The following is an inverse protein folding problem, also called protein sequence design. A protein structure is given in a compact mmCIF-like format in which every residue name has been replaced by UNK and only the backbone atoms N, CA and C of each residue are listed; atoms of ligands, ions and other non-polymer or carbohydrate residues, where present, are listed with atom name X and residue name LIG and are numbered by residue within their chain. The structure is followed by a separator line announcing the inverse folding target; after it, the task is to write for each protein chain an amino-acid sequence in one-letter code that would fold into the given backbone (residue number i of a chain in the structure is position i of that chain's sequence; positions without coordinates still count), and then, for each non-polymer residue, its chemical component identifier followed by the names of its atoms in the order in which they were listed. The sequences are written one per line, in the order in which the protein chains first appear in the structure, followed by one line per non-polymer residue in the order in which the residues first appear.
data_IF_358669091961
#
_entry.id   IF_358669091961
#
_cell.length_a   1.000
_cell.length_b   1.000
_cell.length_c   1.000
_cell.angle_alpha   90.00
_cell.angle_beta   90.00
_cell.angle_gamma   90.00
#
_symmetry.space_group_name_H-M   'P 1'
#
loop_
_entity.id
_entity.type
_entity.pdbx_description
1 polymer ?
#
# COMPACT_ATOMS: atom_id res chain seq x y z
N UNK A 1 16.85 6.79 -29.07
CA UNK A 1 16.34 5.90 -28.50
C UNK A 1 14.79 6.22 -27.91
N UNK A 2 13.92 5.29 -28.25
CA UNK A 2 12.64 5.58 -28.14
C UNK A 2 12.37 5.29 -26.73
N UNK A 3 12.02 6.09 -25.83
CA UNK A 3 12.20 5.83 -24.58
C UNK A 3 10.45 5.10 -24.57
N UNK A 4 10.38 4.78 -23.41
CA UNK A 4 8.56 3.51 -23.47
C UNK A 4 7.95 4.70 -22.86
N UNK A 5 6.67 5.25 -23.30
CA UNK A 5 5.39 5.53 -22.72
C UNK A 5 5.59 5.10 -21.17
N UNK A 6 5.44 4.28 -20.59
CA UNK A 6 4.96 3.57 -19.57
C UNK A 6 6.06 4.10 -18.64
N UNK A 7 7.31 4.40 -18.63
CA UNK A 7 8.57 4.37 -17.82
C UNK A 7 8.23 5.11 -16.65
N UNK A 8 7.99 6.68 -16.76
CA UNK A 8 7.71 7.89 -15.87
C UNK A 8 6.14 7.04 -14.88
N UNK A 9 5.11 6.68 -15.58
CA UNK A 9 4.06 5.83 -14.78
C UNK A 9 4.59 5.09 -13.50
N UNK A 10 5.66 4.01 -14.18
CA UNK A 10 6.10 3.51 -13.35
C UNK A 10 6.41 3.48 -12.13
N UNK A 11 7.72 4.52 -12.66
CA UNK A 11 8.45 5.57 -11.54
C UNK A 11 7.80 6.25 -10.53
N UNK A 12 6.47 7.02 -11.01
CA UNK A 12 5.71 7.39 -9.98
C UNK A 12 5.26 6.58 -9.03
N UNK A 13 4.67 5.56 -10.09
CA UNK A 13 3.59 4.64 -8.54
C UNK A 13 4.63 3.65 -8.27
N UNK A 14 6.18 3.78 -7.93
CA UNK A 14 6.79 3.01 -7.13
C UNK A 14 7.30 4.07 -6.34
N UNK A 15 7.32 5.33 -6.35
CA UNK A 15 7.65 6.57 -5.66
C UNK A 15 6.61 6.19 -4.53
N UNK A 16 5.40 6.50 -5.11
CA UNK A 16 3.79 6.32 -4.22
C UNK A 16 4.04 5.04 -3.06
N UNK A 17 4.84 3.66 -3.51
CA UNK A 17 4.42 2.42 -2.83
C UNK A 17 5.93 2.65 -1.85
N UNK A 18 6.76 3.13 -2.36
CA UNK A 18 8.31 3.63 -1.07
C UNK A 18 7.49 4.67 -0.40
N UNK A 19 6.80 5.21 -0.24
CA UNK A 19 6.79 6.92 0.81
C UNK A 19 5.37 6.00 1.52
N UNK A 20 4.76 4.90 1.11
CA UNK A 20 3.72 4.38 1.75
C UNK A 20 4.35 3.07 2.65
N UNK A 21 5.54 2.61 2.14
CA UNK A 21 6.64 1.70 2.89
C UNK A 21 6.97 2.52 4.05
N UNK A 22 7.49 3.49 3.76
CA UNK A 22 8.33 4.28 4.87
C UNK A 22 6.60 4.47 5.94
N UNK A 23 5.81 5.28 5.39
CA UNK A 23 4.67 5.30 6.21
C UNK A 23 4.24 4.49 7.37
N UNK A 24 4.05 3.43 6.51
CA UNK A 24 3.48 1.97 7.42
C UNK A 24 4.52 1.59 8.38
N UNK A 25 6.19 1.67 8.10
CA UNK A 25 6.84 1.31 9.01
C UNK A 25 6.97 1.84 10.20
N UNK A 26 6.88 3.85 10.04
CA UNK A 26 6.52 4.28 10.73
C UNK A 26 5.48 4.06 11.59
N UNK A 27 4.06 3.65 11.36
CA UNK A 27 2.98 3.68 12.20
C UNK A 27 3.45 2.50 12.86
N UNK A 28 3.56 1.32 12.03
CA UNK A 28 3.46 -0.09 12.81
C UNK A 28 4.41 -0.04 14.00
N UNK A 29 6.00 0.77 14.00
CA UNK A 29 6.28 0.60 15.38
C UNK A 29 5.59 1.43 16.21
N UNK A 30 5.25 2.74 16.12
CA UNK A 30 4.38 3.89 16.99
C UNK A 30 3.26 2.71 17.59
N UNK A 31 2.41 1.99 16.08
CA UNK A 31 1.83 1.33 17.65
C UNK A 31 2.18 0.28 18.16
N UNK A 32 2.92 -0.73 17.77
CA UNK A 32 3.18 -1.73 18.93
C UNK A 32 4.00 -0.80 20.10
N UNK A 33 4.68 -0.19 19.78
CA UNK A 33 5.38 0.67 21.09
C UNK A 33 4.26 1.33 22.31
N UNK A 34 3.46 2.04 21.65
CA UNK A 34 2.06 2.36 22.07
C UNK A 34 1.25 1.61 22.73
N UNK A 35 1.23 -0.03 22.12
CA UNK A 35 0.41 -0.72 22.46
C UNK A 35 1.32 -1.92 23.97
N UNK A 36 2.57 -1.70 23.78
CA UNK A 36 3.47 -2.29 24.66
C UNK A 36 2.97 -1.65 26.04
N UNK A 37 3.76 0.05 25.91
CA UNK A 37 3.20 0.70 27.21
C UNK A 37 2.28 0.59 27.84
N UNK A 38 1.20 0.57 26.99
CA UNK A 38 -0.27 0.89 27.31
C UNK A 38 -0.57 -0.41 28.46
N UNK A 39 0.16 -1.73 27.86
CA UNK A 39 -0.26 -2.91 28.64
C UNK A 39 0.91 -3.11 30.12
N UNK A 40 1.69 -1.99 29.91
CA UNK A 40 2.60 -1.94 30.80
C UNK A 40 2.44 -1.10 31.94
N UNK A 41 1.39 -0.02 31.88
CA UNK A 41 0.61 0.95 32.24
C UNK A 41 0.68 0.29 33.93
N UNK A 42 0.65 1.06 34.80
CA UNK A 42 0.30 0.56 36.09
C UNK A 42 -0.66 1.40 36.31
N UNK A 43 -1.81 0.19 37.09
CA UNK A 43 -3.01 0.60 37.61
C UNK A 43 -2.54 2.02 38.51
N UNK A 44 -3.40 2.66 38.15
CA UNK A 44 -3.57 4.27 39.24
C UNK A 44 -4.08 3.84 40.64
N UNK A 45 -3.10 4.03 41.59
CA UNK A 45 -3.48 3.32 43.02
C UNK A 45 -4.89 3.32 43.34
N UNK A 46 -6.07 2.43 43.50
CA UNK A 46 -6.97 2.81 44.17
C UNK A 46 -6.79 3.59 45.33
N UNK A 47 -7.82 4.22 46.19
CA UNK A 47 -8.05 5.39 47.11
C UNK A 47 -8.24 4.11 48.57
N UNK A 48 -8.06 3.22 48.47
CA UNK A 48 -7.55 2.06 49.61
C UNK A 48 -9.20 1.65 49.78
N UNK A 49 -10.19 2.06 49.08
CA UNK A 49 -11.55 1.56 49.10
C UNK A 49 -11.50 0.32 48.43
N UNK A 50 -12.59 -0.96 48.86
CA UNK A 50 -12.97 -1.94 48.10
C UNK A 50 -13.71 -1.62 46.37
N UNK A 51 -14.19 -0.36 46.64
CA UNK A 51 -14.84 0.55 44.97
C UNK A 51 -13.72 0.86 44.43
N UNK A 52 -12.84 1.69 44.79
CA UNK A 52 -12.17 2.15 44.35
C UNK A 52 -10.65 0.73 43.95
N UNK A 53 -10.42 -0.12 44.50
CA UNK A 53 -9.38 -1.53 44.01
C UNK A 53 -10.45 -1.74 43.13
N UNK A 54 -12.15 -2.06 43.03
CA UNK A 54 -12.49 -2.56 41.75
C UNK A 54 -12.07 -1.71 40.21
N UNK A 55 -12.47 -0.32 40.89
CA UNK A 55 -12.23 0.50 39.39
C UNK A 55 -10.85 0.72 38.83
N UNK A 56 -9.74 0.62 40.00
CA UNK A 56 -8.80 0.47 39.58
C UNK A 56 -8.29 -1.01 38.59
N UNK A 57 -8.59 -2.25 39.03
CA UNK A 57 -8.60 -3.44 38.07
C UNK A 57 -9.36 -3.45 37.30
N UNK A 58 -10.79 -2.42 36.83
CA UNK A 58 -11.19 -2.61 35.82
C UNK A 58 -10.66 -1.69 34.93
N UNK A 59 -9.60 -0.31 35.01
CA UNK A 59 -9.50 0.25 34.32
C UNK A 59 -8.00 -0.29 33.81
N UNK A 60 -7.17 -0.68 34.40
CA UNK A 60 -6.22 -2.04 34.20
C UNK A 60 -6.45 -3.02 33.38
N UNK A 61 -7.54 -3.40 33.34
CA UNK A 61 -7.94 -4.43 32.48
C UNK A 61 -8.45 -3.91 30.98
N UNK A 62 -9.17 -2.81 31.23
CA UNK A 62 -9.25 -1.85 29.79
C UNK A 62 -8.34 -1.31 29.36
N UNK A 63 -7.45 -1.02 30.14
CA UNK A 63 -6.18 -0.02 29.19
C UNK A 63 -5.69 -1.33 28.54
N UNK A 64 -5.09 -2.70 29.27
CA UNK A 64 -4.19 -3.78 28.22
C UNK A 64 -4.82 -4.17 27.48
N UNK A 65 -6.72 -3.84 27.35
CA UNK A 65 -7.09 -4.82 26.18
C UNK A 65 -7.09 -3.37 25.01
N UNK A 66 -6.98 -2.17 25.43
CA UNK A 66 -6.60 -1.21 24.31
C UNK A 66 -5.30 -0.95 23.73
N UNK A 67 -4.09 -1.63 24.86
CA UNK A 67 -2.82 -2.03 24.48
C UNK A 67 -2.73 -2.81 23.61
N UNK A 68 -3.32 -4.06 24.00
CA UNK A 68 -3.51 -5.45 22.71
C UNK A 68 -3.77 -5.08 21.04
N UNK A 69 -4.93 -4.22 21.37
CA UNK A 69 -5.83 -3.74 19.95
C UNK A 69 -4.75 -2.92 19.19
N UNK A 70 -3.90 -2.05 19.83
CA UNK A 70 -2.81 -0.94 19.40
C UNK A 70 -1.92 -1.99 18.72
N UNK A 71 -1.25 -3.24 19.58
CA UNK A 71 -0.45 -4.29 18.49
C UNK A 71 -1.32 -4.73 17.48
N UNK A 72 -2.13 -5.70 17.60
CA UNK A 72 -3.00 -5.99 16.53
C UNK A 72 -2.87 -4.97 15.14
N UNK A 73 -3.08 -3.57 15.71
CA UNK A 73 -3.22 -2.73 14.96
C UNK A 73 -1.66 -2.65 14.08
N UNK A 74 -0.97 -2.79 14.48
CA UNK A 74 0.63 -2.37 14.48
C UNK A 74 1.06 -3.71 13.30
N UNK A 75 0.66 -4.66 13.58
CA UNK A 75 0.98 -6.17 13.01
C UNK A 75 0.31 -5.58 11.91
N UNK A 76 -0.99 -5.32 11.66
CA UNK A 76 -1.65 -5.25 10.26
C UNK A 76 -1.16 -3.72 9.03
N UNK A 77 -0.46 -3.13 9.78
CA UNK A 77 0.27 -1.98 9.15
C UNK A 77 1.89 -2.93 8.60
N UNK A 78 2.34 -3.71 9.31
CA UNK A 78 3.55 -4.31 9.39
C UNK A 78 3.06 -5.91 8.06
N UNK A 79 1.84 -6.13 8.05
CA UNK A 79 1.63 -6.89 6.75
C UNK A 79 1.39 -5.80 5.64
N UNK A 80 0.51 -4.88 5.56
CA UNK A 80 0.68 -3.41 4.42
C UNK A 80 1.87 -3.07 4.37
N UNK A 81 3.00 -3.10 4.91
CA UNK A 81 4.66 -2.92 4.83
C UNK A 81 4.88 -3.81 3.65
N UNK A 82 4.76 -4.83 3.95
CA UNK A 82 5.48 -6.42 3.12
C UNK A 82 4.61 -5.76 1.59
N UNK A 83 3.24 -5.75 1.37
CA UNK A 83 2.78 -5.45 0.08
C UNK A 83 3.47 -4.53 -0.44
N UNK A 84 3.78 -3.53 0.27
CA UNK A 84 4.02 -2.13 -0.08
C UNK A 84 5.61 -1.70 -1.10
N UNK A 85 6.19 -2.50 -0.09
CA UNK A 85 7.36 -2.73 -0.32
C UNK A 85 7.77 -3.83 -1.72
N UNK A 86 7.16 -4.86 -2.13
CA UNK A 86 6.79 -5.60 -3.01
C UNK A 86 6.39 -4.98 -4.34
N UNK A 87 5.46 -3.94 -4.19
CA UNK A 87 5.52 -2.94 -5.02
C UNK A 87 6.39 -1.84 -5.78
N UNK A 88 7.25 -1.75 -4.41
CA UNK A 88 8.41 -0.95 -4.83
C UNK A 88 9.26 -1.57 -5.26
N UNK A 89 9.70 -2.45 -5.25
CA UNK A 89 10.53 -3.28 -5.87
C UNK A 89 10.47 -3.63 -7.08
N UNK A 90 9.00 -3.92 -7.38
CA UNK A 90 8.99 -4.45 -9.15
C UNK A 90 8.53 -3.39 -9.69
N UNK A 91 8.39 -2.05 -9.13
CA UNK A 91 8.47 -0.70 -9.66
C UNK A 91 9.72 -0.64 -10.09
N UNK A 92 10.92 -0.38 -9.25
CA UNK A 92 12.48 -0.02 -9.39
C UNK A 92 13.08 -0.53 -10.30
N UNK A 93 12.91 -2.49 -10.05
CA UNK A 93 13.59 -2.97 -11.06
C UNK A 93 12.76 -3.34 -12.79
N UNK A 94 11.46 -2.89 -12.51
CA UNK A 94 10.92 -2.51 -14.23
C UNK A 94 10.86 -1.70 -14.56
N UNK A 95 11.63 -0.42 -14.10
CA UNK A 95 12.16 0.58 -14.72
C UNK A 95 13.68 0.15 -15.97
N UNK A 96 14.24 -0.24 -14.99
CA UNK A 96 15.18 -0.21 -15.39
C UNK A 96 15.78 -1.59 -16.95
N UNK A 97 14.22 -2.14 -17.30
CA UNK A 97 14.41 -3.26 -18.44
C UNK A 97 14.01 -2.30 -19.66
N UNK A 98 14.58 -3.36 -20.55
CA UNK A 98 14.72 -3.04 -22.17
C UNK A 98 13.32 -3.75 -22.33
N UNK A 99 12.55 -3.10 -23.51
CA UNK A 99 11.24 -3.04 -23.90
C UNK A 99 10.52 -4.83 -24.06
N UNK A 100 11.57 -5.30 -24.59
CA UNK A 100 11.64 -6.90 -24.78
C UNK A 100 11.41 -7.90 -23.17
N UNK A 101 12.61 -7.11 -22.10
CA UNK A 101 11.67 -7.79 -20.87
C UNK A 101 10.84 -6.89 -20.46
N UNK A 102 10.45 -6.12 -20.82
CA UNK A 102 9.09 -5.48 -19.94
C UNK A 102 7.55 -6.61 -19.89
N UNK A 103 7.67 -7.68 -21.08
CA UNK A 103 6.53 -8.41 -21.04
C UNK A 103 7.14 -9.64 -19.45
N UNK A 104 8.15 -10.03 -19.11
CA UNK A 104 8.24 -10.80 -18.05
C UNK A 104 7.58 -10.01 -16.59
N UNK A 105 7.81 -8.68 -16.40
CA UNK A 105 7.20 -7.53 -15.49
C UNK A 105 5.79 -7.46 -15.71
N UNK A 106 5.14 -7.52 -16.43
CA UNK A 106 3.83 -7.04 -16.62
C UNK A 106 2.88 -8.14 -15.59
N UNK A 107 3.13 -9.13 -15.47
CA UNK A 107 2.26 -9.91 -14.31
C UNK A 107 2.82 -9.46 -12.98
N UNK A 108 4.20 -9.24 -12.75
CA UNK A 108 4.40 -8.44 -11.58
C UNK A 108 3.80 -7.41 -10.96
N UNK A 109 3.63 -6.22 -11.99
CA UNK A 109 3.02 -4.94 -11.91
C UNK A 109 1.65 -5.26 -11.89
N UNK A 110 1.04 -5.85 -12.23
CA UNK A 110 -0.51 -6.48 -12.18
C UNK A 110 -0.73 -7.07 -11.10
N UNK A 111 0.53 -7.73 -10.08
CA UNK A 111 0.23 -8.20 -8.76
C UNK A 111 0.07 -7.29 -7.64
N UNK A 112 1.30 -6.06 -7.75
CA UNK A 112 1.26 -4.84 -7.28
C UNK A 112 0.00 -3.86 -7.15
N UNK A 113 -0.33 -3.82 -8.80
CA UNK A 113 -1.67 -3.19 -8.87
C UNK A 113 -2.64 -3.42 -7.80
N UNK A 114 -2.82 -5.28 -8.00
CA UNK A 114 -3.47 -5.71 -7.42
C UNK A 114 -3.80 -5.43 -5.70
N UNK A 115 -2.59 -5.18 -4.92
CA UNK A 115 -2.17 -4.80 -4.00
C UNK A 115 -2.82 -3.73 -3.53
N UNK A 116 -2.53 -2.66 -4.51
CA UNK A 116 -2.69 -1.17 -3.91
C UNK A 116 -4.24 -1.00 -3.83
N UNK A 117 -5.22 -1.48 -5.04
CA UNK A 117 -6.43 -1.79 -5.12
C UNK A 117 -7.08 -2.00 -3.45
N UNK A 118 -6.48 -3.34 -3.38
CA UNK A 118 -6.87 -4.20 -1.81
C UNK A 118 -6.81 -2.68 -0.89
N UNK A 119 -5.15 -2.19 -0.84
CA UNK A 119 -5.31 -1.77 0.22
C UNK A 119 -5.72 -0.37 0.42
N UNK A 120 -6.22 -0.30 -0.71
CA UNK A 120 -6.85 1.49 -0.99
C UNK A 120 -8.33 1.04 -0.65
N UNK A 121 -8.99 -0.43 -0.73
CA UNK A 121 -10.61 -0.62 -0.48
C UNK A 121 -10.66 -0.81 1.02
N UNK A 122 -9.51 -1.10 1.61
CA UNK A 122 -9.32 -1.21 3.37
C UNK A 122 -9.48 -0.17 4.18
N UNK A 123 -8.30 0.78 3.48
CA UNK A 123 -8.55 1.94 3.98
C UNK A 123 -9.83 2.96 4.03
N UNK A 124 -10.13 2.98 3.04
CA UNK A 124 -11.72 3.48 2.37
C UNK A 124 -12.51 3.35 3.27
N UNK A 125 -12.91 1.73 3.74
CA UNK A 125 -13.87 0.76 4.67
C UNK A 125 -13.19 1.42 6.17
N UNK A 126 -12.08 1.59 6.36
CA UNK A 126 -11.86 1.84 7.88
C UNK A 126 -12.10 3.51 7.90
N UNK A 127 -12.02 4.45 7.14
CA UNK A 127 -12.44 5.81 7.21
C UNK A 127 -14.06 5.81 6.93
N UNK A 128 -14.77 5.11 6.93
CA UNK A 128 -16.44 5.06 6.36
C UNK A 128 -16.50 4.66 8.18
N UNK A 129 -15.72 3.18 8.88
CA UNK A 129 -16.46 3.51 9.87
C UNK A 129 -16.06 4.11 11.05
N UNK A 130 -14.68 4.91 10.70
CA UNK A 130 -14.32 6.22 11.65
C UNK A 130 -15.25 6.98 11.59
N UNK A 131 -15.94 7.50 10.30
CA UNK A 131 -16.88 8.66 10.14
C UNK A 131 -18.09 8.08 10.78
N UNK A 132 -18.59 6.59 10.78
CA UNK A 132 -20.10 6.25 11.10
C UNK A 132 -20.11 6.50 12.62
N UNK A 133 -18.77 6.44 13.57
CA UNK A 133 -18.45 6.12 15.16
C UNK A 133 -18.55 7.56 15.70
N UNK A 134 -17.67 8.66 14.39
CA UNK A 134 -16.92 9.90 15.17
C UNK A 134 -17.68 10.35 15.95
N UNK A 135 -19.15 10.59 15.96
CA UNK A 135 -20.38 11.37 16.15
C UNK A 135 -19.55 13.05 16.35
N UNK A 136 -19.28 13.98 17.49
CA UNK A 136 -18.19 15.09 17.39
C UNK A 136 -17.22 14.94 17.86
N UNK A 137 -16.35 13.77 18.10
CA UNK A 137 -15.03 13.52 18.28
C UNK A 137 -14.34 13.80 17.00
N UNK A 138 -13.50 14.98 17.33
CA UNK A 138 -12.29 15.32 16.17
C UNK A 138 -11.13 14.91 15.80
N UNK A 139 -11.03 13.89 17.11
CA UNK A 139 -9.97 12.95 16.49
C UNK A 139 -10.07 11.48 15.63
N UNK A 140 -11.48 11.56 16.18
CA UNK A 140 -12.33 10.49 14.97
C UNK A 140 -12.19 10.89 13.55
N UNK A 141 -12.76 11.94 13.25
CA UNK A 141 -13.02 13.06 12.39
C UNK A 141 -11.96 12.77 11.38
N UNK A 142 -10.54 13.45 12.31
CA UNK A 142 -9.11 13.56 11.36
C UNK A 142 -8.57 12.14 11.13
N UNK A 143 -8.74 11.41 12.25
CA UNK A 143 -8.72 9.81 11.90
C UNK A 143 -8.95 9.30 10.40
N UNK A 144 -10.75 9.62 10.26
CA UNK A 144 -11.11 9.15 8.66
C UNK A 144 -10.43 10.08 7.77
N UNK A 145 -10.26 11.29 7.80
CA UNK A 145 -9.36 11.93 6.65
C UNK A 145 -7.84 11.33 6.36
N UNK A 146 -7.46 11.01 7.40
CA UNK A 146 -6.54 10.60 7.13
C UNK A 146 -6.04 9.38 6.56
N UNK A 147 -7.40 8.27 7.02
CA UNK A 147 -7.52 6.95 5.92
C UNK A 147 -7.90 7.52 4.97
N UNK A 148 -8.64 8.22 4.21
CA UNK A 148 -9.05 8.68 3.11
C UNK A 148 -7.85 8.89 2.48
N UNK A 149 -7.22 9.99 2.49
CA UNK A 149 -5.97 10.42 2.04
C UNK A 149 -4.84 9.11 1.67
N UNK A 150 -5.21 8.26 2.41
CA UNK A 150 -4.03 7.10 2.01
C UNK A 150 -5.24 5.99 1.19
N UNK A 151 -6.11 6.19 0.96
CA UNK A 151 -6.96 5.30 0.21
C UNK A 151 -6.57 5.79 -1.24
N UNK A 152 -6.82 7.23 -1.27
CA UNK A 152 -6.64 7.60 -2.46
C UNK A 152 -5.30 7.90 -3.13
N UNK A 153 -4.40 7.85 -2.34
CA UNK A 153 -2.91 7.63 -2.43
C UNK A 153 -2.43 6.44 -3.23
N UNK A 154 -3.28 5.19 -2.76
CA UNK A 154 -2.89 3.96 -2.89
C UNK A 154 -4.21 3.63 -3.92
N UNK A 155 -4.97 4.17 -4.17
CA UNK A 155 -5.92 4.20 -5.20
C UNK A 155 -5.11 4.73 -7.00
N UNK A 156 -4.39 6.08 -6.79
CA UNK A 156 -3.72 6.52 -7.46
C UNK A 156 -2.75 5.78 -7.89
N UNK A 157 -1.76 5.07 -7.05
CA UNK A 157 -0.54 4.50 -7.38
C UNK A 157 -1.21 2.83 -8.16
N UNK A 158 -2.38 2.32 -7.70
CA UNK A 158 -2.88 0.98 -8.69
C UNK A 158 -3.21 1.80 -10.03
N UNK A 159 -4.48 2.80 -10.09
CA UNK A 159 -4.33 3.72 -11.41
C UNK A 159 -2.86 3.54 -12.52
N UNK A 160 -2.16 4.02 -11.94
CA UNK A 160 -0.63 4.26 -12.80
C UNK A 160 -0.39 3.19 -13.15
N UNK A 161 -0.44 2.16 -12.68
CA UNK A 161 0.51 0.59 -12.64
C UNK A 161 -0.62 0.42 -13.54
N UNK A 162 -2.34 0.43 -13.71
CA UNK A 162 -2.91 -0.57 -14.89
C UNK A 162 -2.74 0.64 -15.92
N UNK A 163 -2.27 1.36 -16.30
CA UNK A 163 -1.78 2.70 -17.15
C UNK A 163 -0.68 2.22 -17.89
N UNK A 164 0.29 1.48 -16.99
CA UNK A 164 1.50 1.50 -17.31
C UNK A 164 1.95 -0.04 -18.18
N UNK A 165 0.76 -1.24 -17.62
CA UNK A 165 0.76 -2.11 -17.83
C UNK A 165 0.16 -2.25 -19.27
N UNK A 166 -1.11 -0.99 -19.44
CA UNK A 166 -1.69 -1.16 -20.86
C UNK A 166 -1.16 -0.66 -21.78
N UNK A 167 0.16 0.29 -21.20
CA UNK A 167 0.84 1.00 -22.83
C UNK A 167 1.74 0.24 -22.58
N UNK A 168 2.22 -0.74 -21.49
CA UNK A 168 3.45 -1.30 -22.34
C UNK A 168 2.59 -2.67 -23.15
N UNK A 169 1.62 -2.95 -23.43
CA UNK A 169 0.45 -4.26 -24.42
C UNK A 169 0.59 -3.45 -25.59
N UNK A 170 0.24 -2.45 -25.44
CA UNK A 170 0.11 -1.16 -26.52
C UNK A 170 1.40 -1.46 -27.46
N UNK A 171 2.53 -1.43 -26.74
CA UNK A 171 4.25 -0.88 -27.41
C UNK A 171 4.49 -2.25 -28.05
N UNK A 172 3.99 -3.22 -27.60
CA UNK A 172 4.41 -4.63 -27.90
C UNK A 172 3.47 -5.11 -28.88
N UNK A 173 2.49 -5.13 -29.21
CA UNK A 173 1.74 -4.69 -30.63
C UNK A 173 2.22 -4.64 -31.32
N UNK A 174 2.79 -3.10 -31.22
CA UNK A 174 3.31 -1.93 -31.98
C UNK A 174 4.63 -2.88 -32.83
N UNK A 175 5.14 -3.33 -31.62
CA UNK A 175 6.49 -4.11 -32.35
C UNK A 175 6.40 -5.53 -32.97
N UNK A 176 5.62 -6.32 -32.30
CA UNK A 176 5.10 -7.70 -33.75
C UNK A 176 5.02 -7.29 -34.59
N UNK A 177 3.72 -6.05 -34.50
CA UNK A 177 3.75 -5.96 -36.09
C UNK A 177 4.67 -5.40 -36.84
N UNK A 178 5.43 -4.27 -36.87
CA UNK A 178 6.76 -3.95 -37.53
C UNK A 178 7.64 -4.89 -37.63
N UNK A 179 7.89 -6.29 -36.71
CA UNK A 179 8.78 -7.27 -36.89
C UNK A 179 8.50 -8.03 -38.22
N UNK A 180 6.85 -8.13 -38.17
CA UNK A 180 6.52 -9.03 -38.85
C UNK A 180 5.76 -8.28 -40.46
N UNK A 181 5.99 -7.34 -40.89
CA UNK A 181 6.04 -6.68 -41.64
C UNK A 181 8.07 -6.36 -42.29
N UNK A 182 9.07 -6.25 -41.55
CA UNK A 182 10.42 -6.44 -41.71
C UNK A 182 10.33 -7.44 -41.99
N UNK A 183 10.32 -8.78 -41.57
CA UNK A 183 10.45 -10.31 -41.79
C UNK A 183 9.95 -10.56 -43.40
N UNK A 184 8.51 -10.08 -43.46
CA UNK A 184 8.19 -10.30 -44.87
C UNK A 184 8.92 -9.33 -45.79
N UNK A 185 9.04 -8.09 -45.58
CA UNK A 185 9.96 -7.88 -47.14
C UNK A 185 11.56 -8.23 -47.43
N UNK A 186 12.15 -8.70 -46.47
CA UNK A 186 13.51 -9.15 -45.95
C UNK A 186 13.23 -10.54 -47.35
N UNK A 187 11.89 -11.29 -47.02
CA UNK A 187 12.07 -12.39 -47.70
C UNK A 187 11.85 -12.39 -49.28
N UNK A 188 10.98 -11.01 -49.56
CA UNK A 188 10.73 -10.88 -51.19
C UNK A 188 11.78 -10.88 -51.73
N UNK A 189 12.97 -10.29 -51.18
CA UNK A 189 14.60 -9.46 -51.69
C UNK A 189 15.74 -10.43 -51.64
N UNK A 190 15.16 -11.87 -51.47
CA UNK A 190 16.06 -13.61 -51.59
C UNK A 190 15.80 -14.14 -52.55
N UNK A 191 15.13 -13.94 -53.16
CA UNK A 191 13.94 -14.79 -54.06
C UNK A 191 14.52 -14.11 -55.52
N UNK A 192 15.23 -13.42 -55.65
CA UNK A 192 15.46 -12.74 -56.96
C UNK A 192 17.22 -13.07 -57.03
#
# INVERSE_FOLDING_TARGET
MKYSKSRPKIIASGVLDALATFLYAAISILFIVMGVVLMNTDPSEGDGTFEGAAEAGASAIATGLIGVLAIILGIICLCALVFSLVGTIVSLKSVNKSVENLKKSVNQLKVAQGFNYAAAGIFFVGAIYDFTQCGTDTTLIIGACMLLVIAAVRAVSGVLKTLAVKDINSEQVEQETLSFFADNNNSDNSGM
#
